data_IF_398275736224
#
_entry.id   IF_398275736224
#
_cell.length_a   1.000
_cell.length_b   1.000
_cell.length_c   1.000
_cell.angle_alpha   90.00
_cell.angle_beta   90.00
_cell.angle_gamma   90.00
#
_symmetry.space_group_name_H-M   'P 1'
#
loop_
_entity.id
_entity.type
_entity.pdbx_description
1 polymer ?
#
# COMPACT_ATOMS: atom_id res chain seq x y z
N UNK A 1 10.72 41.51 10.73
CA UNK A 1 9.80 40.06 11.97
C UNK A 1 9.23 39.44 10.75
N UNK A 2 10.48 38.23 11.19
CA UNK A 2 10.15 37.29 9.99
C UNK A 2 9.23 35.90 10.98
N UNK A 3 7.35 36.11 10.00
CA UNK A 3 7.10 35.23 10.64
C UNK A 3 7.25 33.95 10.19
N UNK A 4 8.23 33.32 11.25
CA UNK A 4 8.40 31.90 11.01
C UNK A 4 6.97 31.24 10.66
N UNK A 5 6.55 30.50 9.29
CA UNK A 5 5.68 29.54 9.18
C UNK A 5 5.89 28.10 9.83
N UNK A 6 5.37 27.94 10.90
CA UNK A 6 5.66 26.81 11.47
C UNK A 6 4.42 25.69 11.07
N UNK A 7 5.14 25.16 9.92
CA UNK A 7 4.34 24.32 9.06
C UNK A 7 4.17 23.02 9.23
N UNK A 8 4.07 21.78 9.44
CA UNK A 8 4.30 20.23 9.46
C UNK A 8 6.17 20.49 8.63
N UNK A 9 6.66 19.83 9.69
CA UNK A 9 8.13 19.58 9.29
C UNK A 9 8.65 17.89 9.25
N UNK A 10 9.62 17.79 8.10
CA UNK A 10 9.87 16.64 8.11
C UNK A 10 10.76 15.65 9.71
N UNK A 11 11.09 16.92 10.26
CA UNK A 11 11.62 16.42 11.99
C UNK A 11 10.52 16.21 12.68
N UNK A 12 9.20 16.21 12.40
CA UNK A 12 7.61 15.29 13.17
C UNK A 12 7.36 14.35 12.15
N UNK A 13 8.42 13.40 11.54
CA UNK A 13 7.92 12.40 10.37
C UNK A 13 9.05 11.50 11.10
N UNK A 14 8.69 10.05 10.48
CA UNK A 14 9.57 8.89 11.01
C UNK A 14 11.12 9.27 9.73
N UNK A 15 11.08 10.47 9.77
CA UNK A 15 12.65 10.67 8.75
C UNK A 15 13.71 10.30 7.35
N UNK A 16 11.96 9.10 7.01
CA UNK A 16 12.32 8.01 6.15
C UNK A 16 12.97 8.87 4.69
N UNK A 17 12.64 9.69 4.12
CA UNK A 17 13.38 10.76 3.37
C UNK A 17 14.77 11.23 3.53
N UNK A 18 15.02 11.16 4.77
CA UNK A 18 16.56 11.49 5.11
C UNK A 18 17.55 10.71 5.30
N UNK A 19 17.17 9.17 4.90
CA UNK A 19 18.16 7.79 4.51
C UNK A 19 18.94 8.39 3.13
N UNK A 20 20.64 7.86 3.67
CA UNK A 20 21.24 8.66 2.60
C UNK A 20 20.98 8.16 0.89
N UNK A 21 20.51 6.88 0.68
CA UNK A 21 20.39 6.07 -0.73
C UNK A 21 19.48 6.61 -1.27
N UNK A 22 18.47 7.62 -0.45
CA UNK A 22 16.93 7.87 -0.86
C UNK A 22 17.34 9.69 -1.46
N UNK A 23 16.92 9.49 -2.57
CA UNK A 23 16.41 10.66 -3.45
C UNK A 23 15.20 11.49 -3.55
N UNK A 24 14.95 12.57 -2.60
CA UNK A 24 14.10 13.36 -2.45
C UNK A 24 13.59 14.26 -3.87
N UNK A 25 12.77 14.10 -4.56
CA UNK A 25 12.63 14.88 -5.20
C UNK A 25 11.88 16.06 -5.23
N UNK A 26 10.85 16.54 -4.08
CA UNK A 26 10.03 17.45 -3.86
C UNK A 26 9.46 16.96 -2.26
N UNK A 27 9.34 17.89 -1.19
CA UNK A 27 8.83 18.02 -0.34
C UNK A 27 8.05 19.08 0.26
N UNK A 28 7.28 19.21 1.39
CA UNK A 28 6.42 20.40 2.01
C UNK A 28 7.38 21.27 2.69
N UNK A 29 8.33 21.26 3.10
CA UNK A 29 9.14 21.88 4.12
C UNK A 29 8.78 23.40 3.52
N UNK A 30 8.66 24.17 4.04
CA UNK A 30 8.71 25.75 3.84
C UNK A 30 7.11 26.14 3.25
N UNK A 31 6.69 25.33 3.01
CA UNK A 31 5.25 25.62 2.49
C UNK A 31 3.51 26.05 3.37
N UNK A 32 4.44 26.02 4.28
CA UNK A 32 3.57 26.25 5.49
C UNK A 32 1.75 25.35 5.73
N UNK A 33 1.94 24.31 5.10
CA UNK A 33 0.87 23.14 5.13
C UNK A 33 1.16 22.84 7.02
N UNK A 34 0.02 22.55 7.68
CA UNK A 34 0.19 22.42 8.62
C UNK A 34 -0.98 21.74 8.87
N UNK A 35 -1.71 20.89 8.00
CA UNK A 35 -2.35 19.77 8.52
C UNK A 35 -1.93 18.57 7.52
N UNK A 36 -1.17 18.35 7.01
CA UNK A 36 -0.12 17.18 6.19
C UNK A 36 1.37 17.67 5.93
N UNK A 37 1.96 16.92 6.18
CA UNK A 37 2.98 16.64 5.48
C UNK A 37 3.40 16.18 4.07
N UNK A 38 4.24 16.40 2.90
CA UNK A 38 4.32 15.72 2.08
C UNK A 38 5.55 15.62 1.78
N UNK A 39 6.17 14.46 1.10
CA UNK A 39 7.37 14.47 -0.29
C UNK A 39 7.08 12.86 -1.23
N UNK A 40 7.79 13.36 -1.92
CA UNK A 40 8.47 12.27 -2.94
C UNK A 40 9.51 12.11 -3.41
N UNK A 41 9.92 10.79 -3.39
CA UNK A 41 11.30 10.26 -3.60
C UNK A 41 11.72 9.28 -4.31
N UNK A 42 12.54 8.86 -4.68
CA UNK A 42 12.72 7.84 -5.06
C UNK A 42 13.49 6.54 -4.08
N UNK A 43 13.42 5.76 -3.54
CA UNK A 43 14.05 4.48 -2.12
C UNK A 43 14.48 3.88 -3.08
N UNK A 44 15.89 3.76 -2.63
CA UNK A 44 16.64 2.05 -2.79
C UNK A 44 15.97 1.37 -1.91
N UNK A 45 16.56 0.13 -2.35
CA UNK A 45 16.05 -1.28 -1.00
C UNK A 45 16.95 -0.88 0.18
N UNK A 46 16.29 -1.12 1.19
CA UNK A 46 16.46 -0.92 2.70
C UNK A 46 15.54 -1.81 3.64
N UNK A 47 16.40 -2.35 4.91
CA UNK A 47 15.96 -2.93 6.04
C UNK A 47 15.71 -1.43 7.23
N UNK A 48 14.64 -1.37 7.78
CA UNK A 48 14.99 0.03 9.02
C UNK A 48 13.79 -0.32 10.02
N UNK A 49 14.20 -0.22 11.52
CA UNK A 49 13.03 0.20 12.25
C UNK A 49 13.06 1.64 12.46
N UNK A 50 11.97 1.81 12.88
CA UNK A 50 11.58 3.42 13.27
C UNK A 50 9.83 3.46 14.32
N UNK A 51 10.76 4.81 15.67
CA UNK A 51 9.99 4.43 16.21
C UNK A 51 8.22 5.09 15.97
N UNK A 52 7.75 5.25 17.04
CA UNK A 52 6.32 5.85 16.75
C UNK A 52 6.66 7.24 16.37
N UNK A 53 5.75 8.34 15.84
CA UNK A 53 5.39 9.50 15.54
C UNK A 53 3.73 10.11 15.89
N UNK A 54 3.45 10.76 16.19
CA UNK A 54 2.25 11.25 16.77
C UNK A 54 1.23 11.19 15.41
N UNK A 55 1.61 11.18 13.74
CA UNK A 55 1.09 11.68 12.78
C UNK A 55 0.34 10.03 11.95
N UNK A 56 -0.12 10.28 11.35
CA UNK A 56 -0.42 8.89 10.33
C UNK A 56 0.24 9.19 8.95
N UNK A 57 0.93 7.97 8.99
CA UNK A 57 1.75 7.78 7.76
C UNK A 57 1.09 7.30 5.91
N UNK A 58 1.22 7.54 5.51
CA UNK A 58 0.49 7.31 4.31
C UNK A 58 1.50 7.00 3.07
N UNK A 59 1.49 6.20 2.61
CA UNK A 59 2.64 5.82 1.52
C UNK A 59 1.87 5.34 0.22
N UNK A 60 2.10 6.02 -0.67
CA UNK A 60 1.93 5.88 -2.43
C UNK A 60 2.56 5.30 -3.03
N UNK A 61 2.94 4.00 -3.91
CA UNK A 61 3.25 3.27 -4.52
C UNK A 61 3.15 3.83 -6.30
N UNK A 62 4.15 4.86 -6.66
CA UNK A 62 4.15 5.36 -8.05
C UNK A 62 4.70 4.41 -8.92
N UNK A 63 5.26 3.75 -8.29
CA UNK A 63 6.08 2.76 -9.51
C UNK A 63 5.85 0.90 -8.69
N UNK A 64 6.73 0.12 -8.94
CA UNK A 64 6.42 -1.02 -8.72
C UNK A 64 6.41 -2.13 -10.21
N UNK A 65 5.79 -3.74 -9.84
CA UNK A 65 5.49 -4.07 -7.89
C UNK A 65 6.87 -4.05 -7.52
N UNK A 66 7.11 -3.79 -6.15
CA UNK A 66 7.76 -4.19 -5.41
C UNK A 66 7.75 -4.73 -4.28
N UNK A 67 8.82 -5.88 -3.39
CA UNK A 67 7.95 -6.24 -2.18
C UNK A 67 8.55 -5.57 -1.15
N UNK A 68 7.21 -5.54 -0.35
CA UNK A 68 7.98 -4.73 1.30
C UNK A 68 7.49 -5.96 2.35
N UNK A 69 8.10 -6.31 3.03
CA UNK A 69 7.87 -6.64 4.73
C UNK A 69 7.96 -5.58 5.48
N UNK A 70 6.25 -5.70 6.32
CA UNK A 70 6.20 -4.96 7.99
C UNK A 70 6.24 -5.66 8.79
N UNK A 71 7.24 -5.11 9.90
CA UNK A 71 6.97 -5.51 11.09
C UNK A 71 6.24 -5.09 12.04
N UNK A 72 5.31 -5.28 12.81
CA UNK A 72 4.77 -4.47 14.13
C UNK A 72 4.32 -5.17 15.12
N UNK A 73 5.39 -5.12 16.75
CA UNK A 73 5.26 -5.78 17.87
C UNK A 73 6.21 -7.25 16.89
N UNK A 74 5.21 -8.17 17.22
CA UNK A 74 5.89 -9.44 16.91
C UNK A 74 4.62 -10.02 15.66
N UNK A 75 4.03 -9.16 15.26
CA UNK A 75 3.24 -9.65 13.72
C UNK A 75 4.22 -9.05 12.61
N UNK A 76 4.77 -10.37 12.04
CA UNK A 76 5.25 -9.95 10.39
C UNK A 76 4.12 -10.08 9.41
N UNK A 77 4.50 -8.82 8.16
CA UNK A 77 3.67 -9.36 7.24
C UNK A 77 4.51 -8.92 5.84
N UNK A 78 4.41 -9.68 4.62
CA UNK A 78 5.14 -9.19 3.42
C UNK A 78 4.09 -9.40 2.34
N UNK A 79 4.10 -8.10 1.66
CA UNK A 79 3.07 -7.93 0.15
C UNK A 79 4.31 -7.44 -0.91
N UNK A 80 3.80 -7.66 -1.82
CA UNK A 80 4.38 -7.37 -3.26
C UNK A 80 3.34 -6.42 -3.76
N UNK A 81 3.61 -4.83 -3.42
CA UNK A 81 2.90 -3.73 -3.95
C UNK A 81 3.12 -3.61 -5.48
N UNK A 82 1.92 -2.98 -5.85
CA UNK A 82 1.79 -2.67 -7.29
C UNK A 82 1.69 -1.30 -7.12
N UNK A 83 1.86 -0.33 -8.29
CA UNK A 83 1.45 0.95 -8.17
C UNK A 83 0.08 1.26 -7.72
N UNK A 84 0.15 2.62 -7.36
CA UNK A 84 -1.51 2.62 -6.90
C UNK A 84 -1.60 1.94 -5.44
N UNK A 85 -0.73 0.85 -4.93
CA UNK A 85 -1.01 0.25 -3.58
C UNK A 85 -0.61 1.21 -2.58
N UNK A 86 -1.01 0.97 -1.79
CA UNK A 86 -0.93 1.98 -0.48
C UNK A 86 -0.19 0.89 0.79
N UNK A 87 0.57 1.92 1.27
CA UNK A 87 1.51 1.33 2.53
C UNK A 87 0.58 2.44 3.29
N UNK A 88 -0.22 1.64 4.97
CA UNK A 88 -1.03 2.34 5.62
C UNK A 88 -0.51 2.07 7.48
N UNK A 89 -0.25 3.23 8.12
CA UNK A 89 0.46 2.90 9.42
C UNK A 89 -0.42 4.23 10.08
N UNK A 90 -1.02 3.81 11.06
CA UNK A 90 -1.58 4.45 12.29
C UNK A 90 -0.61 5.48 12.97
N UNK A 91 -1.32 6.91 13.63
CA UNK A 91 -0.08 6.96 14.61
C UNK A 91 0.40 6.49 16.18
N UNK A 92 1.61 6.48 16.42
CA UNK A 92 1.79 5.96 17.64
C UNK A 92 2.11 4.63 17.89
N UNK A 93 2.72 4.13 16.61
CA UNK A 93 3.13 2.46 16.03
C UNK A 93 4.45 2.88 15.61
N UNK A 94 5.22 2.05 16.68
CA UNK A 94 6.78 1.61 15.90
C UNK A 94 6.11 0.35 14.78
N UNK A 95 7.04 0.64 13.97
CA UNK A 95 7.24 -0.50 12.88
C UNK A 95 8.68 -0.93 12.54
N UNK A 96 8.98 -2.00 12.01
CA UNK A 96 10.19 -2.92 10.95
C UNK A 96 9.32 -2.48 9.78
N UNK A 97 10.55 -2.29 8.61
CA UNK A 97 10.13 -1.98 7.40
C UNK A 97 11.54 -2.36 6.80
N UNK A 98 11.42 -3.62 5.57
CA UNK A 98 12.15 -4.33 4.45
C UNK A 98 11.71 -3.26 2.99
N UNK A 99 12.23 -2.92 2.45
CA UNK A 99 12.07 -2.38 1.21
C UNK A 99 12.81 -3.68 -0.31
N UNK A 100 12.13 -4.16 -0.76
CA UNK A 100 13.40 -5.46 -1.34
C UNK A 100 13.66 -4.86 -2.91
N UNK A 101 13.13 -3.61 -2.87
CA UNK A 101 13.52 -2.97 -4.49
C UNK A 101 13.88 -1.23 -4.36
N UNK A 102 13.81 -0.92 -5.88
CA UNK A 102 13.78 0.76 -5.78
C UNK A 102 12.20 1.43 -5.85
N UNK A 103 11.35 1.72 -5.58
CA UNK A 103 10.71 2.24 -5.35
C UNK A 103 10.47 3.85 -5.63
N UNK A 104 9.86 4.37 -6.67
CA UNK A 104 9.28 6.19 -6.42
C UNK A 104 7.80 5.86 -5.66
N UNK A 105 7.66 7.02 -4.83
CA UNK A 105 6.98 6.93 -3.85
C UNK A 105 6.41 8.09 -3.24
N UNK A 106 5.29 8.47 -3.04
CA UNK A 106 4.86 9.77 -2.53
C UNK A 106 3.99 9.47 -1.08
N UNK A 107 5.05 9.89 0.14
CA UNK A 107 4.66 10.07 1.64
C UNK A 107 3.56 11.07 1.74
N UNK A 108 2.49 10.85 2.73
CA UNK A 108 2.10 11.33 3.45
C UNK A 108 1.66 11.46 4.74
N UNK A 109 1.88 11.99 5.63
CA UNK A 109 1.64 12.38 6.64
C UNK A 109 0.90 13.23 7.21
N UNK A 110 -0.32 12.54 7.61
CA UNK A 110 -1.89 13.20 7.97
C UNK A 110 -1.70 13.55 9.53
N UNK A 111 -1.77 14.87 9.90
CA UNK A 111 -1.99 15.06 11.50
C UNK A 111 -2.92 14.10 12.16
N UNK A 112 -2.97 14.17 13.08
CA UNK A 112 -3.85 13.46 14.37
C UNK A 112 -5.09 14.32 14.75
N UNK A 113 -4.62 15.48 14.82
CA UNK A 113 -5.97 16.25 15.12
C UNK A 113 -6.76 16.58 13.95
N UNK A 114 -5.99 16.42 12.42
CA UNK A 114 -7.01 16.76 11.69
C UNK A 114 -8.27 15.42 11.24
N UNK A 115 -8.04 14.17 11.84
CA UNK A 115 -8.68 13.08 12.68
C UNK A 115 -9.49 13.02 13.69
N UNK A 116 -9.18 14.00 14.26
CA UNK A 116 -9.51 14.21 15.96
C UNK A 116 -10.86 15.18 15.66
N UNK A 117 -10.73 16.31 14.85
CA UNK A 117 -11.68 16.98 14.36
C UNK A 117 -12.78 16.49 13.05
N UNK A 118 -11.96 16.02 12.33
CA UNK A 118 -13.72 14.71 11.64
C UNK A 118 -14.10 14.13 11.86
N UNK A 119 -13.71 13.85 13.12
CA UNK A 119 -14.32 12.32 13.98
C UNK A 119 -15.30 13.15 15.16
N UNK A 120 -15.16 14.63 15.07
CA UNK A 120 -16.03 15.31 16.40
C UNK A 120 -16.94 15.59 15.51
N UNK A 121 -16.63 16.28 14.26
CA UNK A 121 -17.79 16.47 13.17
C UNK A 121 -18.77 15.24 12.69
N UNK A 122 -18.42 14.37 12.85
CA UNK A 122 -18.94 13.16 12.64
C UNK A 122 -19.83 12.53 13.93
N UNK A 123 -19.68 13.54 15.06
CA UNK A 123 -20.33 13.17 16.10
C UNK A 123 -20.11 11.76 17.09
N UNK A 124 -18.53 11.60 16.70
CA UNK A 124 -17.76 10.54 17.71
C UNK A 124 -17.51 10.77 18.99
N UNK A 125 -18.37 10.52 19.84
CA UNK A 125 -18.20 11.14 21.21
C UNK A 125 -17.10 11.12 21.82
N UNK A 126 -16.04 10.01 21.62
CA UNK A 126 -14.83 9.68 22.24
C UNK A 126 -14.15 9.40 20.61
N UNK A 127 -12.91 10.22 20.89
CA UNK A 127 -11.93 10.25 20.12
C UNK A 127 -10.63 9.41 19.99
N UNK A 128 -10.97 8.89 21.65
CA UNK A 128 -9.73 7.69 21.76
C UNK A 128 -10.36 6.31 21.11
N UNK A 129 -11.43 6.38 21.18
CA UNK A 129 -12.18 4.69 20.35
C UNK A 129 -11.69 4.77 19.00
N UNK A 130 -10.97 5.77 18.48
CA UNK A 130 -10.68 6.02 16.75
C UNK A 130 -9.76 5.48 16.32
N UNK A 131 -9.60 3.84 16.27
CA UNK A 131 -8.64 3.43 15.88
C UNK A 131 -8.63 3.07 14.31
N UNK A 132 -7.18 3.58 14.05
CA UNK A 132 -7.22 3.92 12.25
C UNK A 132 -6.59 2.62 12.12
N UNK A 133 -6.53 1.49 11.25
CA UNK A 133 -6.14 -0.06 10.95
C UNK A 133 -4.37 0.47 9.91
N UNK A 134 -3.85 -0.39 10.48
CA UNK A 134 -2.35 -0.39 9.68
C UNK A 134 -3.00 -1.34 8.31
N UNK A 135 -1.88 -0.59 7.34
CA UNK A 135 -2.80 -1.20 5.98
C UNK A 135 -1.43 -1.65 5.09
N UNK A 136 -1.32 -2.99 4.57
CA UNK A 136 0.08 -3.20 3.36
C UNK A 136 -0.43 -3.59 1.96
N UNK A 137 -0.77 -2.76 0.79
CA UNK A 137 -0.25 -3.51 -0.26
C UNK A 137 -2.24 -2.93 -0.53
N UNK A 138 -3.01 -2.44 -0.27
CA UNK A 138 -4.33 -2.11 -0.62
C UNK A 138 -4.16 -1.23 -1.46
N UNK A 139 -5.52 -1.45 -2.40
CA UNK A 139 -5.49 0.07 -3.33
C UNK A 139 -6.69 0.79 -2.72
N UNK A 140 -7.00 1.60 -3.07
CA UNK A 140 -8.32 2.61 -2.53
C UNK A 140 -7.79 3.61 -3.75
N UNK A 141 -8.77 4.06 -4.57
CA UNK A 141 -9.05 4.81 -5.54
C UNK A 141 -9.60 6.13 -5.19
N UNK A 142 -9.98 6.29 -4.08
CA UNK A 142 -10.00 7.87 -3.67
C UNK A 142 -8.64 8.37 -2.87
N UNK A 143 -8.38 7.39 -2.23
CA UNK A 143 -6.80 7.70 -1.70
C UNK A 143 -5.86 7.97 -2.37
N UNK A 144 -5.93 6.79 -3.93
CA UNK A 144 -4.76 7.83 -4.74
C UNK A 144 -5.10 8.74 -5.14
N UNK A 145 -6.28 8.81 -5.75
CA UNK A 145 -6.76 10.46 -6.51
C UNK A 145 -6.12 11.68 -5.85
N UNK A 146 -6.69 11.42 -4.00
CA UNK A 146 -6.10 12.66 -3.65
C UNK A 146 -4.66 12.71 -3.02
N UNK A 147 -4.05 11.42 -2.76
CA UNK A 147 -2.61 11.76 -2.67
C UNK A 147 -1.56 12.30 -4.07
N UNK A 148 -2.49 12.16 -5.41
CA UNK A 148 -1.97 12.07 -6.98
C UNK A 148 -2.18 13.84 -6.67
N UNK A 149 -3.39 14.36 -6.59
CA UNK A 149 -3.73 15.77 -6.23
C UNK A 149 -2.72 17.06 -5.41
N UNK A 150 -2.29 16.30 -4.24
CA UNK A 150 -1.43 16.86 -3.02
C UNK A 150 0.19 16.64 -3.91
N UNK A 151 0.45 15.87 -4.34
CA UNK A 151 1.75 15.71 -5.32
C UNK A 151 2.00 16.89 -6.45
N UNK A 152 0.64 17.36 -7.24
CA UNK A 152 0.63 18.20 -8.30
C UNK A 152 0.89 19.46 -7.47
N UNK A 153 0.09 19.86 -5.99
CA UNK A 153 0.43 21.19 -5.20
C UNK A 153 1.73 21.07 -5.03
N UNK A 154 2.41 19.61 -4.84
CA UNK A 154 3.79 19.89 -4.04
C UNK A 154 4.56 20.01 -5.26
N UNK A 155 4.58 19.52 -6.17
CA UNK A 155 5.24 19.35 -7.24
C UNK A 155 5.30 21.01 -7.99
N UNK A 156 3.98 21.97 -8.04
CA UNK A 156 4.33 23.59 -8.30
C UNK A 156 4.59 24.40 -7.16
N UNK A 157 5.02 23.97 -5.85
CA UNK A 157 5.81 24.49 -4.90
C UNK A 157 4.73 26.07 -4.09
N UNK A 158 3.62 25.96 -4.63
CA UNK A 158 2.37 27.25 -4.74
C UNK A 158 2.53 27.39 -2.87
N UNK A 159 2.97 28.64 -2.10
CA UNK A 159 2.88 28.56 -0.88
C UNK A 159 0.77 28.98 -0.52
N UNK A 160 0.58 29.06 -1.82
CA UNK A 160 -1.21 29.49 -1.36
C UNK A 160 -1.73 28.36 -1.10
N UNK A 161 -1.21 27.34 -1.72
CA UNK A 161 -1.77 25.91 -1.47
C UNK A 161 -2.58 25.55 -0.56
N UNK A 162 -2.00 25.84 0.72
CA UNK A 162 -2.04 25.63 1.95
C UNK A 162 -3.65 25.23 2.42
N UNK A 163 -4.56 26.27 1.99
CA UNK A 163 -6.08 25.89 2.28
C UNK A 163 -6.73 24.53 1.38
N UNK A 164 -5.99 24.72 0.14
CA UNK A 164 -6.35 23.27 -0.72
C UNK A 164 -5.97 22.08 0.03
N UNK A 165 -4.78 21.69 0.48
CA UNK A 165 -4.04 20.79 1.48
C UNK A 165 -5.18 20.54 2.47
N UNK A 166 -5.30 21.79 3.74
CA UNK A 166 -6.50 21.21 4.50
C UNK A 166 -7.78 20.67 3.99
N UNK A 167 -8.28 21.22 3.17
CA UNK A 167 -9.46 20.40 2.57
C UNK A 167 -8.98 19.22 2.10
N UNK A 168 -8.18 18.53 1.37
CA UNK A 168 -7.57 17.43 0.91
C UNK A 168 -7.61 16.42 2.50
N UNK A 169 -6.51 16.58 2.96
CA UNK A 169 -6.53 16.32 4.71
C UNK A 169 -7.90 15.92 5.15
N UNK A 170 -8.85 16.89 5.34
CA UNK A 170 -10.15 16.40 6.11
C UNK A 170 -11.27 15.51 5.40
N UNK A 171 -10.99 16.10 3.61
CA UNK A 171 -11.59 14.93 2.73
C UNK A 171 -10.82 13.29 3.31
N UNK A 172 -9.27 13.51 3.22
CA UNK A 172 -8.98 12.25 3.38
C UNK A 172 -9.20 11.56 5.17
N UNK A 173 -9.07 12.24 5.85
CA UNK A 173 -9.56 11.89 7.38
C UNK A 173 -10.83 11.56 7.69
N UNK A 174 -11.66 11.95 6.87
CA UNK A 174 -12.59 11.54 6.67
C UNK A 174 -13.11 10.10 6.20
N UNK A 175 -12.72 10.03 4.97
CA UNK A 175 -12.74 8.52 4.06
C UNK A 175 -11.76 7.48 5.26
N UNK A 176 -10.68 7.79 5.62
CA UNK A 176 -9.82 6.99 6.17
C UNK A 176 -10.54 6.45 7.80
N UNK A 177 -11.39 7.35 8.41
CA UNK A 177 -12.37 7.10 9.18
C UNK A 177 -13.63 6.30 9.55
N UNK A 178 -14.26 6.66 7.74
CA UNK A 178 -15.53 5.34 7.09
C UNK A 178 -14.63 4.18 6.59
N UNK A 179 -14.00 4.01 6.24
CA UNK A 179 -12.80 2.78 5.71
C UNK A 179 -11.73 2.34 6.26
N UNK A 180 -11.14 2.62 7.23
CA UNK A 180 -9.89 2.17 7.51
C UNK A 180 -9.80 2.31 8.62
N UNK A 181 -10.57 2.72 9.49
CA UNK A 181 -10.88 2.61 11.38
C UNK A 181 -11.99 1.30 11.70
N UNK A 182 -11.93 0.84 13.20
CA UNK A 182 -11.81 -0.01 13.39
C UNK A 182 -13.53 0.41 13.79
N UNK A 183 -13.86 1.61 13.86
CA UNK A 183 -15.49 2.24 13.93
C UNK A 183 -16.28 1.84 12.50
N UNK A 184 -15.55 1.21 11.50
CA UNK A 184 -16.30 0.80 10.66
C UNK A 184 -16.99 -0.53 10.45
N UNK A 185 -16.75 -1.11 11.46
CA UNK A 185 -17.97 -2.26 12.13
C UNK A 185 -18.76 -1.94 13.13
N UNK A 186 -18.80 -0.94 13.21
CA UNK A 186 -20.42 0.15 14.04
C UNK A 186 -21.24 0.81 13.42
N UNK A 187 -20.63 1.39 12.01
CA UNK A 187 -21.23 2.25 11.18
C UNK A 187 -21.36 1.22 9.97
N UNK A 188 -22.80 0.45 9.48
CA UNK A 188 -23.20 -0.37 8.37
C UNK A 188 -22.07 -0.67 7.84
N UNK A 189 -21.35 -1.55 7.93
CA UNK A 189 -20.78 -2.29 6.57
C UNK A 189 -22.13 -2.73 5.63
N UNK A 190 -21.68 -2.21 4.16
CA UNK A 190 -22.35 -2.86 3.28
C UNK A 190 -22.31 -4.35 3.80
N UNK A 191 -23.78 -4.91 4.12
CA UNK A 191 -24.12 -5.84 4.37
C UNK A 191 -23.28 -7.20 3.53
N UNK A 192 -21.97 -7.71 3.63
CA UNK A 192 -21.60 -8.37 3.28
C UNK A 192 -20.04 -8.26 2.55
N UNK A 193 -19.39 -7.65 3.42
CA UNK A 193 -17.44 -7.62 3.35
C UNK A 193 -17.30 -9.10 3.64
N UNK A 194 -15.87 -9.36 3.32
CA UNK A 194 -15.13 -10.24 3.50
C UNK A 194 -14.42 -9.66 4.84
N UNK A 195 -14.33 -10.36 6.21
CA UNK A 195 -13.77 -9.91 7.46
C UNK A 195 -11.88 -9.71 7.14
N UNK A 196 -10.87 -9.00 7.73
CA UNK A 196 -9.51 -9.17 7.25
C UNK A 196 -9.03 -10.80 7.50
N UNK A 197 -9.43 -11.15 8.07
CA UNK A 197 -9.52 -12.86 8.79
C UNK A 197 -9.60 -13.77 7.43
N UNK A 198 -11.14 -13.39 6.96
CA UNK A 198 -10.96 -13.81 6.07
C UNK A 198 -10.05 -13.60 4.40
N UNK A 199 -10.00 -12.46 4.53
CA UNK A 199 -8.90 -11.92 3.35
C UNK A 199 -7.39 -12.61 3.65
N UNK A 200 -6.86 -12.31 4.86
CA UNK A 200 -5.90 -12.88 5.38
C UNK A 200 -5.54 -14.61 4.76
N UNK A 201 -6.66 -15.22 5.09
CA UNK A 201 -6.85 -16.62 5.57
C UNK A 201 -6.72 -17.07 3.14
N UNK A 202 -7.33 -16.15 2.95
CA UNK A 202 -7.66 -16.39 1.13
C UNK A 202 -6.13 -16.29 0.59
N UNK A 203 -5.66 -15.00 0.93
CA UNK A 203 -3.88 -14.87 0.60
C UNK A 203 -3.37 -15.91 0.90
N UNK A 204 -3.24 -16.13 2.43
CA UNK A 204 -2.58 -17.25 2.95
C UNK A 204 -2.20 -18.55 1.80
N UNK A 205 -3.62 -18.97 2.20
CA UNK A 205 -4.24 -20.06 1.17
C UNK A 205 -3.26 -20.23 -0.13
N UNK A 206 -3.51 -18.84 -1.06
CA UNK A 206 -2.98 -18.84 -2.22
C UNK A 206 -1.81 -18.71 -2.36
N UNK A 207 -0.88 -18.42 -1.39
CA UNK A 207 0.12 -18.58 -0.94
C UNK A 207 1.16 -19.72 -0.95
N UNK A 208 0.30 -20.31 0.20
CA UNK A 208 1.15 -21.49 0.40
C UNK A 208 0.60 -22.72 -0.88
N UNK A 209 -0.13 -22.53 -1.47
CA UNK A 209 -0.73 -23.65 -2.97
C UNK A 209 -0.25 -22.92 -4.20
N UNK A 210 0.49 -22.01 -4.31
CA UNK A 210 0.96 -20.94 -5.56
C UNK A 210 1.22 -22.14 -7.05
N UNK A 211 1.88 -23.26 -6.65
CA UNK A 211 1.98 -24.13 -8.06
C UNK A 211 1.49 -25.16 -7.91
N UNK A 212 0.37 -25.13 -6.88
CA UNK A 212 -0.81 -26.45 -7.81
C UNK A 212 -2.03 -25.66 -8.11
N UNK A 213 -2.85 -26.41 -9.32
CA UNK A 213 -4.06 -25.66 -9.35
C UNK A 213 -5.01 -25.50 -8.44
N UNK A 214 -5.28 -24.30 -8.10
CA UNK A 214 -6.39 -23.76 -7.24
C UNK A 214 -7.26 -22.67 -7.43
N UNK A 215 -8.32 -23.55 -7.28
CA UNK A 215 -9.79 -23.04 -7.68
C UNK A 215 -10.56 -22.08 -6.68
N UNK A 216 -11.45 -21.49 -7.42
CA UNK A 216 -12.10 -20.69 -6.74
C UNK A 216 -12.90 -21.24 -5.49
N UNK A 217 -13.74 -22.31 -5.94
CA UNK A 217 -13.95 -22.97 -4.75
C UNK A 217 -12.92 -23.77 -3.12
N UNK A 218 -11.86 -23.28 -3.57
CA UNK A 218 -10.63 -23.95 -2.87
C UNK A 218 -10.48 -22.70 -2.05
N UNK A 219 -10.42 -21.30 -2.57
CA UNK A 219 -9.96 -19.94 -1.90
C UNK A 219 -11.12 -19.95 -0.79
N UNK A 220 -12.50 -19.93 -1.54
CA UNK A 220 -13.83 -19.73 -0.38
C UNK A 220 -13.51 -20.36 0.13
N UNK A 221 -13.38 -21.77 0.36
CA UNK A 221 -13.70 -22.79 1.53
C UNK A 221 -12.81 -22.33 2.95
N UNK A 222 -11.56 -21.58 1.90
CA UNK A 222 -10.43 -21.46 3.03
C UNK A 222 -10.68 -20.62 4.14
N UNK A 223 -11.36 -19.39 3.07
CA UNK A 223 -12.13 -18.04 3.65
C UNK A 223 -13.68 -18.86 4.34
N UNK A 224 -13.97 -19.80 4.46
CA UNK A 224 -15.22 -19.68 5.07
C UNK A 224 -16.32 -19.77 4.34
N UNK A 225 -16.67 -19.11 3.11
CA UNK A 225 -17.99 -18.67 1.94
C UNK A 225 -17.87 -19.64 1.10
N UNK A 226 -19.09 -19.59 0.23
CA UNK A 226 -19.94 -19.31 -0.86
C UNK A 226 -18.74 -19.42 -1.94
N UNK A 227 -18.37 -19.88 -3.48
CA UNK A 227 -17.17 -19.26 -3.97
C UNK A 227 -18.07 -18.08 -4.97
N UNK A 228 -19.49 -17.84 -5.01
CA UNK A 228 -20.45 -16.67 -5.76
C UNK A 228 -19.57 -15.61 -4.69
N UNK A 229 -20.25 -15.86 -3.35
CA UNK A 229 -19.77 -14.18 -2.12
C UNK A 229 -18.82 -13.94 -2.35
N UNK A 230 -17.91 -15.33 -1.83
CA UNK A 230 -16.24 -15.41 -2.29
C UNK A 230 -15.55 -14.06 -3.14
N UNK A 231 -15.57 -14.27 -4.54
CA UNK A 231 -14.68 -13.61 -5.47
C UNK A 231 -15.74 -12.37 -5.41
N UNK A 232 -17.34 -11.82 -5.18
CA UNK A 232 -17.15 -10.21 -5.47
C UNK A 232 -16.66 -9.53 -4.36
N UNK A 233 -16.88 -10.33 -2.97
CA UNK A 233 -16.14 -9.80 -1.69
C UNK A 233 -14.74 -9.37 -1.55
N UNK A 234 -14.23 -10.97 -2.47
CA UNK A 234 -12.53 -10.58 -2.14
C UNK A 234 -12.37 -9.42 -3.54
N UNK A 235 -12.82 -9.18 -4.32
CA UNK A 235 -12.31 -8.46 -5.08
C UNK A 235 -12.68 -6.70 -4.66
N UNK A 236 -14.04 -6.60 -4.01
CA UNK A 236 -13.90 -5.41 -3.21
C UNK A 236 -13.29 -5.34 -1.83
N UNK A 237 -12.64 -6.17 -1.47
CA UNK A 237 -11.39 -6.06 -0.38
C UNK A 237 -9.96 -5.63 -0.68
N UNK A 238 -9.47 -6.27 -1.92
CA UNK A 238 -8.67 -6.30 -2.50
C UNK A 238 -8.09 -5.24 -3.67
N UNK A 239 -8.77 -4.79 -4.60
CA UNK A 239 -8.84 -4.25 -5.79
C UNK A 239 -9.22 -5.31 -7.06
N UNK A 240 -8.89 -6.36 -6.82
CA UNK A 240 -8.69 -7.31 -8.07
C UNK A 240 -9.84 -8.77 -7.88
N UNK A 241 -10.15 -9.53 -8.79
CA UNK A 241 -11.01 -10.18 -8.45
C UNK A 241 -9.78 -11.87 -8.34
N UNK A 242 -10.52 -12.66 -7.46
CA UNK A 242 -9.16 -14.25 -7.08
C UNK A 242 -8.49 -14.02 -7.99
N UNK A 243 -8.80 -15.10 -9.22
CA UNK A 243 -7.78 -15.65 -9.98
C UNK A 243 -6.72 -14.52 -10.96
N UNK A 244 -7.12 -13.25 -10.63
CA UNK A 244 -6.31 -11.83 -11.37
C UNK A 244 -4.90 -11.91 -9.79
N UNK A 245 -5.22 -12.23 -8.70
CA UNK A 245 -4.76 -11.56 -7.61
C UNK A 245 -3.72 -12.91 -7.74
N UNK A 246 -4.06 -14.27 -7.54
CA UNK A 246 -3.47 -14.85 -7.43
C UNK A 246 -2.73 -15.12 -8.99
N UNK A 247 -2.47 -14.71 -10.06
CA UNK A 247 -1.86 -14.40 -11.28
C UNK A 247 -0.88 -14.02 -11.07
N UNK A 248 -1.52 -12.41 -9.78
CA UNK A 248 0.16 -11.44 -9.59
C UNK A 248 1.05 -12.52 -8.81
N UNK A 249 0.74 -12.84 -8.13
CA UNK A 249 1.52 -13.54 -6.89
C UNK A 249 2.45 -14.49 -7.76
N UNK A 250 1.83 -15.38 -8.65
CA UNK A 250 2.38 -16.45 -9.80
C UNK A 250 3.51 -15.63 -10.72
N UNK A 251 3.35 -14.03 -11.16
CA UNK A 251 3.87 -13.69 -11.57
C UNK A 251 5.25 -13.22 -11.08
N UNK A 252 4.93 -12.96 -9.78
CA UNK A 252 6.08 -12.03 -9.14
C UNK A 252 6.72 -13.19 -8.50
N UNK A 253 6.48 -14.53 -8.24
CA UNK A 253 7.15 -15.24 -7.98
C UNK A 253 8.26 -16.13 -8.88
N UNK A 254 7.85 -16.04 -10.25
CA UNK A 254 8.45 -15.99 -11.48
C UNK A 254 9.39 -14.83 -12.07
N UNK A 255 9.24 -13.78 -11.38
CA UNK A 255 9.87 -12.65 -11.71
C UNK A 255 11.43 -13.33 -10.40
N UNK A 256 11.52 -13.46 -9.57
CA UNK A 256 12.03 -13.75 -8.20
C UNK A 256 13.13 -14.93 -9.36
N UNK A 257 12.27 -15.73 -9.71
CA UNK A 257 12.84 -17.26 -10.01
C UNK A 257 13.44 -16.76 -11.39
N UNK A 258 13.26 -15.96 -11.87
CA UNK A 258 14.25 -15.50 -13.25
C UNK A 258 15.53 -14.90 -12.66
N UNK A 259 15.67 -14.28 -11.95
CA UNK A 259 17.17 -13.75 -11.50
C UNK A 259 18.23 -14.90 -11.68
N UNK A 260 18.06 -15.97 -11.00
CA UNK A 260 18.19 -17.31 -11.38
C UNK A 260 18.53 -18.24 -12.85
N UNK A 261 19.46 -18.91 -12.91
CA UNK A 261 19.53 -19.53 -14.31
C UNK A 261 18.92 -20.73 -14.48
N UNK A 262 17.58 -20.58 -13.73
CA UNK A 262 16.73 -22.08 -13.88
C UNK A 262 16.11 -21.99 -15.28
N UNK A 263 15.78 -23.00 -16.15
CA UNK A 263 14.88 -22.79 -17.15
C UNK A 263 13.51 -22.52 -16.87
N UNK A 264 13.53 -21.76 -17.68
CA UNK A 264 12.17 -20.49 -18.27
C UNK A 264 10.81 -21.88 -17.89
N UNK A 265 10.71 -22.82 -18.79
CA UNK A 265 9.89 -23.64 -18.62
C UNK A 265 9.58 -24.34 -16.97
N UNK A 266 11.04 -24.58 -16.60
CA UNK A 266 10.48 -25.20 -14.94
C UNK A 266 10.25 -23.95 -14.02
N UNK A 267 10.38 -23.00 -14.30
CA UNK A 267 9.90 -21.58 -13.58
C UNK A 267 8.22 -21.89 -13.89
N UNK A 268 8.11 -22.13 -15.02
CA UNK A 268 6.67 -21.80 -15.49
C UNK A 268 5.79 -23.22 -14.39
N UNK A 269 6.21 -24.30 -14.30
CA UNK A 269 5.61 -25.09 -13.72
C UNK A 269 5.96 -24.87 -12.47
N UNK A 270 7.20 -24.57 -11.49
CA UNK A 270 7.14 -24.21 -10.45
C UNK A 270 6.51 -23.22 -9.56
N UNK A 271 5.77 -22.00 -10.53
CA UNK A 271 5.37 -21.17 -10.30
C UNK A 271 3.57 -21.43 -10.61
N UNK A 272 3.39 -22.61 -10.87
CA UNK A 272 1.66 -22.93 -10.86
C UNK A 272 1.30 -22.83 -12.47
N UNK A 273 1.77 -22.43 -13.75
CA UNK A 273 1.42 -22.10 -15.06
C UNK A 273 1.46 -23.77 -15.87
N UNK A 274 0.63 -23.78 -15.99
CA UNK A 274 0.95 -24.89 -17.27
C UNK A 274 1.73 -25.29 -17.71
N UNK A 275 2.00 -24.15 -18.60
CA UNK A 275 3.17 -24.22 -19.69
C UNK A 275 4.15 -22.89 -20.10
N UNK A 276 5.25 -23.17 -20.62
CA UNK A 276 6.01 -21.48 -20.85
C UNK A 276 5.38 -20.66 -21.68
N UNK A 277 4.76 -21.08 -22.11
CA UNK A 277 3.76 -19.73 -22.88
C UNK A 277 2.56 -19.45 -22.36
N UNK A 278 2.06 -20.03 -21.32
CA UNK A 278 1.08 -19.44 -20.45
C UNK A 278 1.59 -18.40 -19.63
N UNK A 279 2.70 -18.74 -18.96
CA UNK A 279 3.68 -17.71 -17.74
C UNK A 279 4.27 -16.88 -18.99
N UNK A 280 4.27 -17.05 -19.95
CA UNK A 280 4.91 -15.78 -21.21
C UNK A 280 3.87 -14.85 -21.28
N UNK A 281 2.72 -14.93 -21.70
CA UNK A 281 1.81 -14.59 -22.15
C UNK A 281 1.13 -13.56 -20.85
N UNK A 282 1.31 -14.62 -19.71
CA UNK A 282 0.63 -13.89 -18.51
C UNK A 282 1.59 -12.69 -18.41
N UNK A 283 2.95 -13.08 -17.59
CA UNK A 283 4.20 -12.43 -17.22
C UNK A 283 4.00 -10.94 -18.18
N UNK A 284 4.31 -11.02 -19.82
CA UNK A 284 4.04 -9.83 -20.48
C UNK A 284 2.39 -9.08 -20.17
N UNK A 285 1.42 -9.64 -20.00
CA UNK A 285 0.15 -8.96 -19.32
C UNK A 285 0.23 -7.92 -18.36
N UNK A 286 1.25 -8.46 -17.16
CA UNK A 286 1.26 -7.86 -16.29
C UNK A 286 2.96 -6.80 -15.99
N UNK A 287 3.90 -7.30 -16.75
CA UNK A 287 5.05 -6.81 -16.49
C UNK A 287 5.44 -5.65 -17.92
N UNK A 288 4.48 -5.49 -18.82
CA UNK A 288 5.39 -5.12 -20.02
C UNK A 288 6.27 -6.14 -20.75
N UNK A 289 6.90 -6.94 -20.36
CA UNK A 289 8.24 -7.65 -21.13
C UNK A 289 8.46 -9.35 -21.10
N UNK A 290 8.74 -9.85 -21.86
CA UNK A 290 8.52 -11.17 -21.61
C UNK A 290 9.38 -11.86 -20.50
N UNK A 291 9.40 -12.80 -20.12
CA UNK A 291 10.24 -13.12 -18.99
C UNK A 291 11.47 -13.72 -19.63
N UNK A 292 12.07 -13.89 -20.84
CA UNK A 292 13.29 -13.71 -21.46
C UNK A 292 13.90 -12.75 -21.80
N UNK A 293 13.40 -11.47 -21.75
CA UNK A 293 13.76 -9.92 -21.88
C UNK A 293 13.89 -9.38 -20.63
N UNK A 294 13.26 -9.80 -19.94
CA UNK A 294 13.30 -9.56 -18.31
C UNK A 294 14.66 -9.83 -17.88
N UNK A 295 15.05 -11.51 -17.65
CA UNK A 295 16.01 -11.92 -17.43
C UNK A 295 17.64 -11.43 -17.95
N UNK A 296 17.25 -11.56 -19.46
CA UNK A 296 18.34 -10.24 -20.08
C UNK A 296 18.45 -9.42 -19.71
N UNK A 297 18.16 -8.38 -19.67
CA UNK A 297 17.84 -6.75 -18.50
C UNK A 297 18.07 -7.03 -17.28
N UNK A 298 18.40 -7.89 -16.24
CA UNK A 298 18.68 -8.10 -14.97
C UNK A 298 20.26 -8.44 -14.73
N UNK A 299 20.55 -9.53 -15.79
CA UNK A 299 21.82 -10.21 -15.86
C UNK A 299 22.92 -9.17 -16.50
N UNK A 300 22.20 -8.19 -17.20
CA UNK A 300 23.16 -6.59 -17.72
C UNK A 300 23.90 -6.32 -17.01
#
# INVERSE_FOLDING_TARGET
MHCELNGFSVKETHGILWRPENKVRSASDGLGWNSMYASTQREAPYEAAFSAVRDHLIILHLDGPVGVARALGNSQSRRVIAPGGLFMLPGGMDFGVRLEGYLDSLHLYLRQHVIEEVANDFGIADVSDVELLPRLGVQDPLIEQLALNVRELLEHQDPSSQMHVDYVARLLAAHLLRKHSGLSAGIAAPLGGLTRAQVDRAIDYMESNLSEPISLADVAKASGLSPSHFARRFKSATGAPPHQYLMSMRVERARRMLLQREPIAEIALACGFTHQEHLTRIFRRFTGVTPASFRRAAQA
#
